data_IF_794614607379
#
_entry.id   IF_794614607379
#
_cell.length_a   1.000
_cell.length_b   1.000
_cell.length_c   1.000
_cell.angle_alpha   90.00
_cell.angle_beta   90.00
_cell.angle_gamma   90.00
#
_symmetry.space_group_name_H-M   'P 1'
#
loop_
_entity.id
_entity.type
_entity.pdbx_description
1 polymer ?
#
# COMPACT_ATOMS: atom_id res chain seq x y z
N UNK A 1 -5.00 -6.71 24.78
CA UNK A 1 -4.88 -7.15 23.17
C UNK A 1 -3.11 -6.90 23.36
N UNK A 2 -2.18 -7.51 22.98
CA UNK A 2 -1.10 -6.88 22.84
C UNK A 2 -1.04 -5.58 21.19
N UNK A 3 -0.49 -4.86 21.82
CA UNK A 3 -0.23 -3.42 20.70
C UNK A 3 0.71 -4.01 19.49
N UNK A 4 0.79 -4.71 18.49
CA UNK A 4 1.39 -4.90 17.57
C UNK A 4 1.07 -4.30 16.43
N UNK A 5 1.67 -3.44 16.16
CA UNK A 5 2.00 -2.11 15.21
C UNK A 5 1.90 -2.69 14.12
N UNK A 6 2.22 -3.34 13.08
CA UNK A 6 1.85 -3.78 12.04
C UNK A 6 0.80 -4.27 11.83
N UNK A 7 -0.75 -4.99 13.13
CA UNK A 7 -2.15 -5.02 12.96
C UNK A 7 -2.74 -3.31 12.51
N UNK A 8 -2.09 -2.79 13.86
CA UNK A 8 -3.03 -1.51 13.59
C UNK A 8 -2.48 -0.49 12.26
N UNK A 9 -1.69 -0.86 11.76
CA UNK A 9 -1.46 -0.33 10.62
C UNK A 9 -1.82 -0.67 9.12
N UNK A 10 -2.01 -2.50 9.66
CA UNK A 10 -2.90 -3.05 8.44
C UNK A 10 -4.55 -2.69 8.43
N UNK A 11 -4.83 -2.35 9.75
CA UNK A 11 -6.12 -1.80 9.71
C UNK A 11 -6.70 -0.14 8.73
N UNK A 12 -5.45 0.40 9.19
CA UNK A 12 -5.44 1.66 8.96
C UNK A 12 -5.17 1.48 7.04
N UNK A 13 -4.43 0.32 6.38
CA UNK A 13 -4.42 0.23 4.81
C UNK A 13 -5.20 -0.43 4.27
N UNK A 14 -6.73 -0.90 5.11
CA UNK A 14 -7.54 -1.85 5.14
C UNK A 14 -8.94 -0.34 4.33
N UNK A 15 -8.44 0.38 5.35
CA UNK A 15 -9.75 1.59 5.43
C UNK A 15 -8.95 2.14 4.66
N UNK A 16 -7.60 3.00 4.24
CA UNK A 16 -7.28 3.63 2.71
C UNK A 16 -7.73 2.52 1.38
N UNK A 17 -7.47 1.68 1.53
CA UNK A 17 -7.85 0.42 0.48
C UNK A 17 -9.29 0.97 -0.02
N UNK A 18 -10.31 0.84 1.16
CA UNK A 18 -11.79 0.75 0.25
C UNK A 18 -12.00 2.20 -0.23
N UNK A 19 -10.98 3.12 0.61
CA UNK A 19 -11.65 4.91 -0.20
C UNK A 19 -10.85 5.07 -1.75
N UNK A 20 -9.66 4.01 -1.97
CA UNK A 20 -9.20 3.83 -3.32
C UNK A 20 -10.47 3.13 -4.26
N UNK A 21 -10.34 2.01 -3.51
CA UNK A 21 -11.63 1.63 -4.87
C UNK A 21 -12.88 1.75 -4.59
N UNK A 22 -13.81 2.94 -3.97
CA UNK A 22 -14.99 3.59 -3.98
C UNK A 22 -14.33 5.21 -5.03
N UNK A 23 -12.92 5.74 -5.03
CA UNK A 23 -12.85 6.51 -5.99
C UNK A 23 -12.22 5.83 -6.97
N UNK A 24 -11.87 4.90 -7.29
CA UNK A 24 -11.95 4.50 -8.75
C UNK A 24 -13.04 3.51 -9.62
N UNK A 25 -13.68 3.27 -8.76
CA UNK A 25 -15.59 3.08 -8.62
C UNK A 25 -16.20 3.85 -9.81
N UNK A 26 -16.03 5.19 -8.92
CA UNK A 26 -16.45 6.89 -9.21
C UNK A 26 -15.79 7.17 -10.79
N UNK A 27 -14.47 6.56 -10.85
CA UNK A 27 -13.41 7.28 -12.52
C UNK A 27 -14.06 6.39 -13.33
N UNK A 28 -14.34 4.76 -12.99
CA UNK A 28 -14.97 4.13 -13.73
C UNK A 28 -16.18 4.24 -14.70
N UNK A 29 -17.00 4.71 -13.75
CA UNK A 29 -18.70 5.32 -13.89
C UNK A 29 -18.60 6.21 -14.65
N UNK A 30 -17.91 7.30 -14.32
CA UNK A 30 -17.99 8.59 -14.62
C UNK A 30 -16.53 9.47 -15.24
N UNK A 31 -16.46 10.58 -16.24
CA UNK A 31 -15.21 11.44 -16.01
C UNK A 31 -15.65 11.96 -14.68
N UNK A 32 -14.12 12.32 -13.94
CA UNK A 32 -13.82 13.28 -12.86
C UNK A 32 -13.72 14.62 -13.36
N UNK A 33 -14.07 15.13 -12.39
CA UNK A 33 -13.67 16.22 -12.07
C UNK A 33 -12.25 16.54 -12.24
N UNK A 34 -11.41 17.87 -12.00
CA UNK A 34 -9.91 17.48 -11.80
C UNK A 34 -10.08 17.80 -10.35
N UNK A 35 -10.43 17.96 -9.43
CA UNK A 35 -10.51 17.94 -7.87
C UNK A 35 -10.71 16.70 -7.56
N UNK A 36 -11.72 15.55 -7.96
CA UNK A 36 -11.86 14.27 -7.72
C UNK A 36 -10.34 13.60 -8.48
N UNK A 37 -10.02 14.19 -9.68
CA UNK A 37 -9.01 13.68 -10.58
C UNK A 37 -7.47 13.42 -9.50
N UNK A 38 -7.59 14.62 -8.83
CA UNK A 38 -6.60 15.03 -7.59
C UNK A 38 -6.60 14.06 -6.64
N UNK A 39 -7.99 13.61 -6.15
CA UNK A 39 -8.55 13.21 -4.83
C UNK A 39 -8.00 11.43 -4.70
N UNK A 40 -7.93 11.30 -6.33
CA UNK A 40 -7.96 9.93 -6.71
C UNK A 40 -6.09 9.60 -6.35
N UNK A 41 -5.33 10.45 -7.28
CA UNK A 41 -3.76 10.47 -7.22
C UNK A 41 -3.52 10.48 -5.48
N UNK A 42 -4.07 11.20 -4.75
CA UNK A 42 -3.68 10.87 -3.33
C UNK A 42 -4.23 10.13 -2.27
N UNK A 43 -4.78 9.59 -2.88
CA UNK A 43 -5.71 8.07 -2.21
C UNK A 43 -5.01 6.63 -2.82
N UNK A 44 -4.63 6.64 -4.25
CA UNK A 44 -3.85 6.20 -4.62
C UNK A 44 -2.01 6.09 -3.35
N UNK A 45 -1.65 7.52 -3.59
CA UNK A 45 0.39 7.64 -2.90
C UNK A 45 -0.02 7.34 -1.18
N UNK A 46 -1.51 7.60 -0.87
CA UNK A 46 -1.29 6.99 0.98
C UNK A 46 -1.62 5.89 1.07
N UNK A 47 -2.74 5.22 0.09
CA UNK A 47 -2.47 3.74 0.41
C UNK A 47 -1.10 3.05 0.28
N UNK A 48 -0.73 3.37 -1.27
CA UNK A 48 0.23 2.74 -1.30
C UNK A 48 1.53 2.57 -0.37
N UNK A 49 1.68 3.91 -0.11
CA UNK A 49 2.56 4.58 1.23
C UNK A 49 2.55 3.36 2.58
N UNK A 50 0.90 3.12 2.90
CA UNK A 50 0.47 2.44 4.13
C UNK A 50 0.64 0.58 3.60
N UNK A 51 0.61 0.34 2.76
CA UNK A 51 0.66 -1.27 1.96
C UNK A 51 2.25 -1.34 2.31
N UNK A 52 3.24 -0.39 1.61
CA UNK A 52 4.81 -1.50 1.89
C UNK A 52 4.98 -1.11 3.46
N UNK A 53 4.72 -0.17 4.09
CA UNK A 53 4.80 -0.03 5.49
C UNK A 53 4.32 -0.67 6.27
N UNK A 54 3.33 -1.36 5.94
CA UNK A 54 2.81 -2.35 6.57
C UNK A 54 3.36 -3.93 5.95
N UNK A 55 3.86 -4.08 5.17
CA UNK A 55 4.48 -5.28 4.53
C UNK A 55 6.17 -4.85 5.58
N UNK A 56 6.84 -4.16 5.55
CA UNK A 56 7.79 -3.44 6.41
C UNK A 56 7.54 -4.10 7.86
N UNK A 57 6.50 -3.54 8.54
CA UNK A 57 6.15 -4.30 10.00
C UNK A 57 5.79 -5.13 10.60
N UNK A 58 5.38 -5.89 9.39
CA UNK A 58 4.86 -7.31 9.46
C UNK A 58 6.21 -7.92 8.82
N UNK A 59 7.45 -7.69 8.24
CA UNK A 59 8.42 -8.28 8.33
C UNK A 59 10.06 -8.08 9.17
N UNK A 60 9.63 -6.96 9.43
CA UNK A 60 10.53 -6.68 11.00
C UNK A 60 10.22 -7.33 11.67
N UNK A 61 8.92 -7.50 12.42
CA UNK A 61 8.41 -8.43 13.62
C UNK A 61 8.47 -9.98 13.71
N UNK A 62 9.08 -10.47 12.08
CA UNK A 62 8.90 -12.43 11.71
C UNK A 62 10.73 -12.15 11.93
N UNK A 63 11.41 -11.11 12.14
CA UNK A 63 12.82 -10.82 12.12
C UNK A 63 13.69 -10.63 10.44
N UNK A 64 13.01 -10.64 9.80
CA UNK A 64 13.42 -9.67 8.84
C UNK A 64 14.18 -7.98 8.99
N UNK A 65 15.78 -8.07 8.88
CA UNK A 65 16.19 -6.72 9.04
C UNK A 65 16.34 -5.82 8.15
N UNK A 66 17.03 -4.73 8.23
CA UNK A 66 17.37 -3.93 6.99
C UNK A 66 16.71 -3.38 6.06
N UNK A 67 15.40 -3.25 6.33
CA UNK A 67 14.59 -3.07 5.53
C UNK A 67 14.13 -1.14 5.02
N UNK A 68 14.97 -0.31 4.69
CA UNK A 68 15.20 0.89 4.53
C UNK A 68 13.59 1.79 3.59
N UNK A 69 12.87 1.20 3.09
CA UNK A 69 12.20 1.71 2.06
C UNK A 69 11.26 0.67 1.33
N UNK A 70 10.24 1.68 0.33
CA UNK A 70 9.51 0.98 -0.44
C UNK A 70 9.70 0.05 -1.22
N UNK A 71 11.39 -0.34 -1.47
CA UNK A 71 11.47 -0.67 -2.77
C UNK A 71 12.29 -2.16 -2.16
N UNK A 72 13.22 -1.94 -1.41
CA UNK A 72 13.44 -3.49 -0.75
C UNK A 72 12.58 -3.79 0.10
N UNK A 73 11.54 -3.38 0.53
CA UNK A 73 10.74 -3.92 1.54
C UNK A 73 9.77 -4.92 0.26
N UNK A 74 9.10 -4.13 -0.87
CA UNK A 74 8.53 -4.88 -1.53
C UNK A 74 8.87 -6.00 -2.14
N UNK A 75 10.33 -5.95 -2.12
CA UNK A 75 11.36 -7.05 -3.04
C UNK A 75 11.05 -8.49 -2.07
N UNK A 76 11.35 -8.10 -0.71
CA UNK A 76 11.51 -8.89 0.07
C UNK A 76 9.73 -9.33 0.59
N UNK A 77 9.03 -8.77 -0.06
CA UNK A 77 7.55 -9.29 0.46
C UNK A 77 7.44 -10.16 -0.48
N UNK A 78 7.90 -10.18 -2.10
CA UNK A 78 7.81 -10.80 -3.34
C UNK A 78 8.34 -12.10 -2.58
N UNK A 79 9.56 -12.06 -2.39
CA UNK A 79 10.32 -13.31 -2.19
C UNK A 79 9.86 -14.22 -0.73
N UNK A 80 8.59 -13.54 0.30
CA UNK A 80 8.24 -14.06 1.13
C UNK A 80 6.50 -14.82 0.31
N UNK A 81 6.37 -14.39 -0.52
CA UNK A 81 4.78 -15.14 -1.31
C UNK A 81 4.00 -13.95 -0.25
N UNK A 82 4.19 -12.62 0.03
CA UNK A 82 2.96 -12.13 0.48
C UNK A 82 2.39 -11.46 -0.34
N UNK A 83 3.19 -10.76 -1.48
CA UNK A 83 2.38 -10.13 -2.66
C UNK A 83 2.93 -10.80 -4.15
N UNK A 84 1.89 -10.77 -5.20
CA UNK A 84 2.34 -11.25 -6.31
C UNK A 84 2.99 -10.06 -7.16
N UNK A 85 3.56 -10.33 -8.54
CA UNK A 85 3.58 -9.52 -9.69
C UNK A 85 4.49 -8.42 -8.87
N UNK A 86 5.82 -8.87 -8.38
CA UNK A 86 6.40 -7.89 -7.28
C UNK A 86 6.99 -6.83 -8.39
N UNK A 87 7.05 -6.89 -9.94
CA UNK A 87 6.95 -5.79 -10.93
C UNK A 87 6.12 -4.69 -10.77
N UNK A 88 4.86 -5.37 -10.94
CA UNK A 88 4.02 -3.90 -10.19
C UNK A 88 3.73 -3.52 -9.37
N UNK A 89 4.30 -3.70 -8.27
CA UNK A 89 4.44 -3.06 -7.10
C UNK A 89 5.50 -1.70 -7.52
N UNK A 90 6.82 -2.34 -8.06
CA UNK A 90 8.01 -1.70 -8.09
C UNK A 90 7.70 -0.51 -9.58
N UNK A 91 6.69 -0.73 -10.05
CA UNK A 91 5.86 0.04 -10.87
C UNK A 91 5.60 1.08 -10.26
N UNK A 92 4.62 0.72 -9.14
CA UNK A 92 3.87 1.47 -8.04
C UNK A 92 4.56 2.79 -7.60
N UNK A 93 6.22 2.74 -7.15
CA UNK A 93 7.51 3.12 -6.77
C UNK A 93 7.64 3.96 -7.89
N UNK A 94 7.64 3.91 -8.58
CA UNK A 94 8.36 4.64 -9.97
C UNK A 94 7.49 6.13 -10.20
N UNK A 95 6.03 5.95 -10.08
CA UNK A 95 5.00 6.63 -10.35
C UNK A 95 4.94 8.23 -9.88
#
# INVERSE_FOLDING_TARGET
MEDIRWIQRFDSFLRALSQLEEAYALAASRRLSRLEEQGLIQAFEFTHELAWKTLKDFLESRGTQDLYGSKDTTREAFRNGLVNDGDVWMDMIVS
#
